data_IF_483828485263
#
_entry.id   IF_483828485263
#
_cell.length_a   1.000
_cell.length_b   1.000
_cell.length_c   1.000
_cell.angle_alpha   90.00
_cell.angle_beta   90.00
_cell.angle_gamma   90.00
#
_symmetry.space_group_name_H-M   'P 1'
#
loop_
_entity.id
_entity.type
_entity.pdbx_description
1 polymer ?
#
# COMPACT_ATOMS: atom_id res chain seq x y z
N UNK A 1 14.50 -5.05 -13.16
CA UNK A 1 14.64 -4.25 -11.91
C UNK A 1 14.50 -4.52 -10.65
N UNK A 2 15.37 -4.38 -9.54
CA UNK A 2 15.14 -5.42 -8.70
C UNK A 2 14.60 -4.65 -7.43
N UNK A 3 14.03 -3.18 -7.73
CA UNK A 3 13.09 -2.52 -6.54
C UNK A 3 11.68 -2.18 -7.16
N UNK A 4 10.74 -2.12 -6.27
CA UNK A 4 9.45 -1.61 -6.20
C UNK A 4 8.63 -0.48 -5.43
N UNK A 5 7.42 -0.50 -5.79
CA UNK A 5 6.91 0.85 -4.87
C UNK A 5 5.44 0.53 -4.15
N UNK A 6 5.43 0.74 -3.03
CA UNK A 6 4.26 0.76 -2.15
C UNK A 6 3.01 0.61 -2.76
N UNK A 7 3.04 2.29 -3.33
CA UNK A 7 1.66 2.59 -3.47
C UNK A 7 1.20 1.88 -4.73
N UNK A 8 2.48 2.12 -5.71
CA UNK A 8 1.70 1.54 -6.77
C UNK A 8 1.53 -0.31 -6.86
N UNK A 9 2.09 -1.03 -6.32
CA UNK A 9 1.78 -2.17 -6.04
C UNK A 9 -0.09 -2.32 -5.33
N UNK A 10 -0.24 -1.68 -4.42
CA UNK A 10 -1.26 -1.27 -3.59
C UNK A 10 -2.53 -0.67 -4.79
N UNK A 11 -2.18 0.14 -5.75
CA UNK A 11 -2.98 0.52 -6.41
C UNK A 11 -2.99 -0.30 -7.58
N UNK A 12 -2.46 -0.92 -8.49
CA UNK A 12 -2.44 -2.19 -9.00
C UNK A 12 -3.26 -3.18 -8.67
N UNK A 13 -3.08 -4.04 -7.89
CA UNK A 13 -3.83 -4.33 -6.72
C UNK A 13 -5.31 -3.85 -6.51
N UNK A 14 -5.82 -3.15 -6.58
CA UNK A 14 -6.91 -2.46 -6.31
C UNK A 14 -7.69 -2.59 -7.63
N UNK A 15 -6.83 -2.53 -9.01
CA UNK A 15 -8.09 -2.51 -10.07
C UNK A 15 -8.26 -4.49 -10.50
N UNK A 16 -7.99 -5.17 -9.64
CA UNK A 16 -8.44 -6.45 -9.56
C UNK A 16 -9.77 -6.41 -8.79
N UNK A 17 -10.65 -6.91 -9.83
CA UNK A 17 -12.28 -7.35 -9.22
C UNK A 17 -11.81 -9.29 -7.98
N UNK A 18 -11.21 -9.45 -8.33
CA UNK A 18 -11.01 -10.92 -7.88
C UNK A 18 -10.07 -10.78 -6.36
N UNK A 19 -10.20 -11.42 -5.38
CA UNK A 19 -10.46 -10.72 -4.20
C UNK A 19 -8.44 -11.71 -3.88
N UNK A 20 -8.71 -13.15 -4.71
CA UNK A 20 -7.40 -13.98 -4.42
C UNK A 20 -6.02 -13.20 -5.50
N UNK A 21 -6.54 -12.65 -6.36
CA UNK A 21 -5.38 -11.64 -6.88
C UNK A 21 -4.87 -10.21 -6.24
N UNK A 22 -6.14 -10.14 -5.53
CA UNK A 22 -5.44 -8.63 -4.61
C UNK A 22 -4.63 -9.32 -3.52
N UNK A 23 -4.69 -10.36 -3.30
CA UNK A 23 -4.37 -10.93 -2.09
C UNK A 23 -3.36 -11.58 -1.82
N UNK A 24 -2.77 -11.35 -3.64
CA UNK A 24 -0.93 -12.24 -3.69
C UNK A 24 -0.29 -11.32 -3.58
N UNK A 25 -0.99 -9.89 -4.03
CA UNK A 25 -0.12 -8.74 -3.51
C UNK A 25 -0.22 -8.31 -2.22
N UNK A 26 -1.26 -8.58 -1.41
CA UNK A 26 -1.12 -7.58 -0.38
C UNK A 26 -0.63 -8.63 0.67
N UNK A 27 -0.70 -10.09 0.45
CA UNK A 27 0.28 -10.92 1.32
C UNK A 27 1.67 -10.24 1.23
N UNK A 28 2.76 -10.81 0.15
CA UNK A 28 3.92 -10.29 0.55
C UNK A 28 4.38 -8.88 1.04
N UNK A 29 3.88 -8.00 0.61
CA UNK A 29 3.64 -6.95 1.51
C UNK A 29 2.91 -6.25 2.51
N UNK A 30 2.35 -7.30 3.53
CA UNK A 30 2.25 -7.71 5.03
C UNK A 30 3.48 -8.26 5.55
N UNK A 31 3.54 -9.27 4.74
CA UNK A 31 5.10 -9.65 5.10
C UNK A 31 6.37 -8.67 5.50
N UNK A 32 6.60 -7.98 3.99
CA UNK A 32 7.72 -7.13 4.21
C UNK A 32 7.44 -6.01 5.09
N UNK A 33 6.68 -5.34 5.33
CA UNK A 33 5.95 -4.36 6.37
C UNK A 33 6.64 -4.96 8.15
N UNK A 34 6.36 -6.17 7.90
CA UNK A 34 6.80 -6.60 9.32
C UNK A 34 8.27 -7.07 9.36
N UNK A 35 8.47 -7.95 8.32
CA UNK A 35 9.88 -8.03 8.42
C UNK A 35 11.28 -7.42 8.16
N UNK A 36 10.61 -6.34 7.35
CA UNK A 36 12.08 -5.24 6.39
C UNK A 36 13.12 -5.39 7.84
N UNK A 37 14.47 -5.25 7.45
CA UNK A 37 15.30 -4.78 8.28
C UNK A 37 15.36 -3.05 8.67
N UNK A 38 14.96 -2.27 7.38
CA UNK A 38 14.79 -0.91 7.75
C UNK A 38 13.94 -0.65 8.56
N UNK A 39 14.73 0.58 9.90
CA UNK A 39 13.64 0.79 10.53
C UNK A 39 13.54 2.02 10.54
N UNK A 40 12.60 2.42 9.82
CA UNK A 40 12.47 3.75 9.20
C UNK A 40 10.69 3.96 9.51
N UNK A 41 10.23 5.21 9.52
CA UNK A 41 8.56 5.26 9.31
C UNK A 41 8.30 5.03 7.60
N UNK A 42 7.75 4.16 7.64
CA UNK A 42 6.78 3.49 6.19
C UNK A 42 7.50 3.85 5.12
N UNK A 43 8.55 3.90 4.24
CA UNK A 43 8.92 3.77 3.15
C UNK A 43 7.60 3.28 1.80
N UNK A 44 7.68 4.06 1.08
CA UNK A 44 7.18 3.71 -0.65
C UNK A 44 8.21 3.00 -1.64
N UNK A 45 9.55 2.40 -1.78
CA UNK A 45 10.76 2.58 -2.26
C UNK A 45 11.44 1.83 -1.67
N UNK A 46 11.25 0.40 -2.07
CA UNK A 46 12.09 -0.71 -1.36
C UNK A 46 12.55 -1.69 -2.60
N UNK A 47 13.99 -1.97 -2.08
CA UNK A 47 14.25 -3.73 -2.80
C UNK A 47 13.75 -4.83 -2.44
N UNK A 48 13.31 -5.43 -3.66
CA UNK A 48 12.30 -6.43 -3.24
C UNK A 48 13.39 -7.82 -3.11
N UNK A 49 14.52 -7.84 -2.91
CA UNK A 49 15.48 -8.92 -3.06
C UNK A 49 15.85 -9.26 -1.49
N UNK A 50 15.94 -8.20 -1.00
CA UNK A 50 16.48 -7.75 0.74
C UNK A 50 15.74 -7.07 1.00
N UNK A 51 14.27 -6.12 0.93
CA UNK A 51 13.70 -5.72 1.08
C UNK A 51 13.87 -4.58 2.37
N UNK A 52 14.95 -3.94 2.07
CA UNK A 52 15.82 -2.43 2.26
C UNK A 52 15.25 -1.38 1.87
N UNK A 53 14.68 -0.37 2.33
CA UNK A 53 14.51 1.16 2.02
C UNK A 53 15.79 1.50 0.96
N UNK A 54 15.21 1.68 -0.29
CA UNK A 54 15.99 2.24 -0.95
C UNK A 54 16.11 4.01 -1.01
N UNK A 55 15.01 4.35 -0.48
CA UNK A 55 14.92 5.99 -0.29
C UNK A 55 13.41 6.64 -0.01
N UNK A 56 13.14 7.38 -0.07
CA UNK A 56 11.57 8.14 0.33
C UNK A 56 10.87 7.59 1.34
N UNK A 57 10.85 8.25 2.16
CA UNK A 57 10.10 7.72 3.90
C UNK A 57 9.15 8.62 3.90
N UNK A 58 8.64 8.67 4.76
CA UNK A 58 7.20 9.31 5.21
C UNK A 58 6.56 10.32 4.60
N UNK A 59 6.37 10.32 3.60
CA UNK A 59 5.97 10.87 2.18
C UNK A 59 4.10 10.90 1.93
N UNK A 60 3.79 12.10 2.02
CA UNK A 60 2.38 12.16 1.77
C UNK A 60 1.80 10.81 0.61
N UNK A 61 2.34 10.95 -0.83
CA UNK A 61 1.89 9.89 -1.51
C UNK A 61 1.72 8.28 -0.64
N UNK A 62 1.94 8.34 0.41
CA UNK A 62 2.07 6.69 0.94
C UNK A 62 0.93 6.61 1.32
N UNK A 63 -0.14 7.79 1.64
CA UNK A 63 -1.49 7.85 1.43
C UNK A 63 -2.41 7.35 0.50
N UNK A 64 -1.56 7.30 -0.83
CA UNK A 64 -2.35 5.73 -1.60
C UNK A 64 -2.67 4.36 -1.26
N UNK A 65 -2.35 4.30 -0.11
CA UNK A 65 -2.28 2.71 1.11
C UNK A 65 -4.20 2.95 1.14
N UNK A 66 -5.09 4.44 1.37
CA UNK A 66 -6.33 4.04 1.19
C UNK A 66 -6.61 4.27 0.10
N UNK A 67 -6.34 3.60 -1.18
CA UNK A 67 -7.06 3.72 -2.33
C UNK A 67 -8.09 2.65 -2.75
N UNK A 68 -7.90 0.99 -1.82
CA UNK A 68 -8.69 0.41 -2.38
C UNK A 68 -10.43 0.48 -1.09
N UNK A 69 -9.76 1.40 0.03
CA UNK A 69 -10.96 1.88 0.59
C UNK A 69 -11.79 2.91 -0.10
N UNK A 70 -11.13 3.82 -0.74
CA UNK A 70 -11.40 4.73 -1.51
C UNK A 70 -12.77 4.27 -2.93
N UNK A 71 -12.13 3.25 -3.37
CA UNK A 71 -12.60 2.42 -4.70
C UNK A 71 -14.28 1.94 -4.18
N UNK A 72 -14.46 1.66 -2.45
CA UNK A 72 -15.30 1.47 -2.19
C UNK A 72 -16.01 2.48 -2.27
N UNK A 73 -16.85 2.53 -2.82
CA UNK A 73 -18.30 3.24 -2.55
C UNK A 73 -18.84 3.78 -1.89
N UNK A 74 -19.24 2.48 -0.92
CA UNK A 74 -19.90 2.20 0.60
C UNK A 74 -19.28 2.89 1.81
N UNK A 75 -17.68 2.41 1.28
CA UNK A 75 -16.74 2.57 2.38
C UNK A 75 -16.56 3.96 2.32
N UNK A 76 -16.27 4.28 1.26
CA UNK A 76 -15.84 6.29 1.15
C UNK A 76 -17.40 6.97 1.42
N UNK A 77 -18.36 6.66 0.87
CA UNK A 77 -19.53 7.20 1.56
C UNK A 77 -19.55 7.56 3.34
N UNK A 78 -19.52 6.27 4.06
CA UNK A 78 -19.13 5.93 5.13
C UNK A 78 -18.80 7.14 6.12
N UNK A 79 -17.16 7.07 5.54
CA UNK A 79 -16.07 8.16 6.36
C UNK A 79 -16.78 9.76 5.44
N UNK A 80 -17.21 9.97 4.44
CA UNK A 80 -17.17 11.69 3.79
C UNK A 80 -18.11 12.15 4.77
N UNK A 81 -19.54 11.21 5.46
CA UNK A 81 -20.76 11.88 5.81
C UNK A 81 -20.32 12.03 7.52
N UNK A 82 -19.39 11.25 8.07
CA UNK A 82 -18.45 11.32 9.17
C UNK A 82 -17.74 12.60 9.40
N UNK A 83 -17.36 13.41 8.54
CA UNK A 83 -16.55 14.72 8.91
C UNK A 83 -17.40 15.92 8.33
N UNK A 84 -18.73 15.74 7.64
CA UNK A 84 -19.75 16.87 7.75
C UNK A 84 -20.91 16.93 8.92
N UNK A 85 -20.56 16.31 9.96
CA UNK A 85 -20.83 15.82 11.20
C UNK A 85 -20.08 17.12 12.58
#
# INVERSE_FOLDING_TARGET
>A
ADYTKLDWELWTATLSQNPDQFNAFMTPIFKWLNETPSRVPLTDWYDTKNGKQIGFQARSVVGGLYIKALADQQLAKKWRDRVSR
#
